data_IF_882850950179
#
_entry.id   IF_882850950179
#
_cell.length_a   1.000
_cell.length_b   1.000
_cell.length_c   1.000
_cell.angle_alpha   90.00
_cell.angle_beta   90.00
_cell.angle_gamma   90.00
#
_symmetry.space_group_name_H-M   'P 1'
#
loop_
_entity.id
_entity.type
_entity.pdbx_description
1 polymer ?
#
# COMPACT_ATOMS: atom_id res chain seq x y z
N UNK A 1 19.66 -6.61 -1.10
CA UNK A 1 18.98 -7.19 0.29
C UNK A 1 18.36 -6.74 1.09
N UNK A 2 18.50 -5.92 2.09
CA UNK A 2 18.36 -5.06 3.24
C UNK A 2 17.92 -3.60 2.45
N UNK A 3 19.11 -3.03 1.85
CA UNK A 3 18.92 -1.70 1.41
C UNK A 3 17.96 -1.74 0.03
N UNK A 4 17.71 -2.51 -0.47
CA UNK A 4 16.35 -3.01 -1.50
C UNK A 4 15.46 -2.68 -0.42
N UNK A 5 15.28 -3.40 0.29
CA UNK A 5 13.42 -3.80 1.13
C UNK A 5 13.46 -2.09 1.87
N UNK A 6 14.12 -1.60 2.43
CA UNK A 6 14.23 -0.17 3.10
C UNK A 6 14.24 0.55 2.27
N UNK A 7 14.73 0.86 0.98
CA UNK A 7 13.73 1.00 -0.60
C UNK A 7 12.95 1.48 -0.30
N UNK A 8 12.01 -0.23 -0.78
CA UNK A 8 10.72 -0.67 -1.55
C UNK A 8 9.99 0.09 -0.45
N UNK A 9 10.03 0.17 0.81
CA UNK A 9 9.22 0.36 1.97
C UNK A 9 9.01 1.81 2.02
N UNK A 10 10.55 2.93 1.81
CA UNK A 10 10.57 4.21 1.62
C UNK A 10 9.54 4.29 0.51
N UNK A 11 9.77 3.78 -0.89
CA UNK A 11 8.51 4.11 -1.96
C UNK A 11 7.36 3.85 -1.44
N UNK A 12 6.99 2.88 -1.13
CA UNK A 12 5.60 2.53 -0.60
C UNK A 12 5.19 3.61 -0.15
N UNK A 13 5.54 4.42 0.98
CA UNK A 13 5.38 5.60 2.14
C UNK A 13 5.24 6.63 0.96
N UNK A 14 5.74 6.86 0.19
CA UNK A 14 5.56 7.87 -0.99
C UNK A 14 4.63 8.05 -1.56
N UNK A 15 4.50 6.71 -2.16
CA UNK A 15 3.31 6.36 -3.14
C UNK A 15 1.71 6.27 -2.27
N UNK A 16 2.12 5.96 -1.09
CA UNK A 16 0.49 6.39 0.04
C UNK A 16 0.59 8.07 0.28
N UNK A 17 1.53 8.70 0.34
CA UNK A 17 1.20 9.93 0.51
C UNK A 17 0.44 10.69 -0.67
N UNK A 18 1.09 10.53 -2.32
CA UNK A 18 0.80 10.99 -3.38
C UNK A 18 -0.41 10.51 -3.77
N UNK A 19 -0.90 8.79 -3.61
CA UNK A 19 -2.27 8.31 -3.97
C UNK A 19 -3.53 9.08 -3.23
N UNK A 20 -2.82 9.62 -1.80
CA UNK A 20 -3.99 10.14 -0.84
C UNK A 20 -4.26 12.02 -1.31
N UNK A 21 -3.29 12.21 -2.33
CA UNK A 21 -3.14 13.58 -2.49
C UNK A 21 -4.24 13.79 -3.80
N UNK A 22 -3.96 12.60 -4.55
CA UNK A 22 -4.52 12.53 -5.95
C UNK A 22 -6.07 12.09 -5.96
N UNK A 23 -6.24 11.54 -4.41
CA UNK A 23 -7.72 11.34 -4.04
C UNK A 23 -8.64 12.75 -3.79
N UNK A 24 -7.72 13.75 -3.49
CA UNK A 24 -8.56 15.54 -3.76
C UNK A 24 -9.48 15.50 -4.64
N UNK A 25 -8.55 15.44 -6.04
CA UNK A 25 -9.20 15.68 -7.51
C UNK A 25 -10.52 14.68 -7.76
N UNK A 26 -10.94 13.69 -6.72
CA UNK A 26 -11.91 12.57 -7.42
C UNK A 26 -12.92 13.10 -6.37
N UNK A 27 -12.45 13.99 -4.99
CA UNK A 27 -13.58 14.19 -3.94
C UNK A 27 -14.11 15.47 -4.33
N UNK A 28 -13.48 16.57 -5.16
CA UNK A 28 -13.85 17.84 -6.22
C UNK A 28 -15.28 17.38 -7.17
N UNK A 29 -15.23 16.46 -7.41
CA UNK A 29 -15.61 15.46 -8.60
C UNK A 29 -17.21 15.01 -7.75
N UNK A 30 -17.02 14.66 -6.17
CA UNK A 30 -18.18 14.21 -5.53
C UNK A 30 -19.43 15.24 -5.18
N UNK A 31 -20.90 14.63 -4.78
CA UNK A 31 -21.73 15.67 -4.59
C UNK A 31 -21.53 16.46 -3.15
N UNK A 32 -21.76 17.53 -2.88
CA UNK A 32 -20.89 18.22 -1.98
C UNK A 32 -21.07 17.62 -0.39
N UNK A 33 -22.59 17.35 -0.22
CA UNK A 33 -23.29 16.03 0.78
C UNK A 33 -22.44 15.38 1.19
N UNK A 34 -21.73 14.24 0.18
CA UNK A 34 -21.03 13.48 0.42
C UNK A 34 -19.73 13.54 0.30
N UNK A 35 -18.64 14.99 0.01
CA UNK A 35 -17.81 15.06 0.15
C UNK A 35 -16.93 14.55 1.69
N UNK A 36 -17.57 15.10 2.64
CA UNK A 36 -17.32 14.70 4.05
C UNK A 36 -16.94 13.09 4.14
N UNK A 37 -18.19 12.86 3.87
CA UNK A 37 -17.78 11.13 4.08
C UNK A 37 -16.37 10.66 2.86
N UNK A 38 -16.26 10.95 2.25
CA UNK A 38 -15.24 10.67 1.43
C UNK A 38 -14.10 11.14 2.05
N UNK A 39 -14.43 12.15 2.21
CA UNK A 39 -12.72 13.04 2.67
C UNK A 39 -12.20 12.24 4.42
N UNK A 40 -13.53 11.54 5.06
CA UNK A 40 -12.81 11.18 5.97
C UNK A 40 -12.51 9.62 5.44
N UNK A 41 -13.07 8.67 4.55
CA UNK A 41 -12.71 7.43 4.06
C UNK A 41 -10.99 7.47 4.18
N UNK A 42 -10.88 8.15 3.17
CA UNK A 42 -9.60 8.77 2.43
C UNK A 42 -8.33 8.88 3.60
N UNK A 43 -9.02 9.86 4.70
CA UNK A 43 -8.07 10.40 5.43
C UNK A 43 -7.66 8.95 6.71
N UNK A 44 -8.59 8.53 7.10
CA UNK A 44 -8.58 7.18 7.55
C UNK A 44 -8.05 6.11 7.16
N UNK A 45 -7.93 5.87 5.90
CA UNK A 45 -7.24 5.06 5.28
C UNK A 45 -5.88 5.12 5.07
N UNK A 46 -5.60 6.32 4.28
CA UNK A 46 -4.27 7.11 4.16
C UNK A 46 -3.66 7.12 5.30
N UNK A 47 -4.08 7.67 7.00
CA UNK A 47 -3.23 7.31 8.43
C UNK A 47 -2.87 6.12 8.34
N UNK A 48 -3.86 5.24 8.05
CA UNK A 48 -3.62 3.86 9.01
C UNK A 48 -2.73 3.17 8.27
N UNK A 49 -2.64 3.42 6.39
CA UNK A 49 -1.78 2.61 6.00
C UNK A 49 -0.37 3.23 6.01
N UNK A 50 0.13 4.53 6.57
CA UNK A 50 0.87 5.50 6.82
C UNK A 50 1.68 4.57 8.32
N UNK A 51 0.55 4.86 8.85
CA UNK A 51 1.24 4.54 9.97
C UNK A 51 1.88 2.74 10.56
N UNK A 52 0.87 2.11 9.68
CA UNK A 52 1.38 0.49 9.33
C UNK A 52 2.64 0.36 8.51
N UNK A 53 2.74 1.19 7.67
CA UNK A 53 4.14 1.62 6.68
C UNK A 53 5.42 2.26 7.51
N UNK A 54 5.20 3.43 8.67
CA UNK A 54 5.84 3.53 9.25
C UNK A 54 6.89 2.86 9.99
N UNK A 55 5.74 1.88 10.99
CA UNK A 55 6.45 0.92 11.72
C UNK A 55 6.80 -0.39 10.96
N UNK A 56 6.68 -0.82 10.13
CA UNK A 56 7.22 -2.10 8.99
C UNK A 56 8.68 -1.14 8.62
N UNK A 57 9.21 0.02 8.48
CA UNK A 57 10.07 0.22 8.35
C UNK A 57 11.07 0.48 9.34
N UNK A 58 10.73 1.19 10.61
CA UNK A 58 11.28 0.90 12.13
C UNK A 58 12.11 -0.69 12.46
N UNK A 59 10.81 -1.97 11.90
CA UNK A 59 11.06 -3.08 11.95
C UNK A 59 12.03 -3.46 11.29
N UNK A 60 12.02 -3.52 10.20
CA UNK A 60 12.99 -3.41 8.97
C UNK A 60 14.62 -3.47 9.43
N UNK A 61 14.69 -1.93 9.86
CA UNK A 61 15.59 -1.09 11.01
C UNK A 61 16.24 -2.25 11.81
N UNK A 62 15.52 -2.45 12.74
CA UNK A 62 16.09 -3.47 14.00
C UNK A 62 16.05 -4.48 13.42
N UNK A 63 15.66 -5.48 12.49
CA UNK A 63 16.29 -6.59 12.10
C UNK A 63 17.28 -6.75 11.39
N UNK A 64 17.88 -5.21 10.74
CA UNK A 64 19.28 -5.36 10.15
C UNK A 64 20.05 -5.57 10.99
N UNK A 65 19.92 -4.09 12.72
CA UNK A 65 20.59 -4.32 13.85
C UNK A 65 20.88 -6.34 14.14
N UNK A 66 19.75 -7.15 14.72
CA UNK A 66 19.44 -8.06 15.05
C UNK A 66 20.73 -9.04 13.73
N UNK A 67 20.44 -8.84 12.29
CA UNK A 67 20.82 -9.47 11.54
C UNK A 67 22.86 -9.57 11.68
N UNK A 68 23.38 -7.85 11.70
CA UNK A 68 24.52 -7.51 11.73
C UNK A 68 24.90 -7.73 12.74
N UNK A 69 24.26 -7.91 14.24
CA UNK A 69 25.06 -8.57 15.59
C UNK A 69 25.51 -10.35 15.57
N UNK A 70 25.46 -10.97 13.94
CA UNK A 70 25.62 -12.27 14.23
C UNK A 70 27.24 -12.12 13.24
N UNK A 71 27.76 -12.74 14.14
CA UNK A 71 29.11 -12.69 14.23
C UNK A 71 29.58 -13.89 13.94
N UNK A 72 31.10 -14.12 13.47
CA UNK A 72 31.48 -15.80 13.81
C UNK A 72 31.37 -16.40 14.98
N UNK A 73 31.81 -15.67 15.78
CA UNK A 73 31.66 -16.59 17.41
C UNK A 73 30.12 -16.75 18.34
N UNK A 74 29.46 -15.72 17.49
CA UNK A 74 27.72 -16.08 17.62
C UNK A 74 27.09 -17.38 17.05
N UNK A 75 27.54 -17.52 15.60
CA UNK A 75 26.94 -18.14 14.62
C UNK A 75 27.53 -19.65 15.03
N UNK A 76 28.58 -19.64 15.98
CA UNK A 76 29.57 -21.53 16.19
C UNK A 76 28.21 -21.73 17.53
N UNK A 77 28.12 -20.83 18.06
CA UNK A 77 26.90 -20.69 19.64
C UNK A 77 25.96 -20.40 19.10
N UNK A 78 24.76 -21.46 18.10
CA UNK A 78 23.44 -20.84 18.24
C UNK A 78 22.38 -21.39 19.45
N UNK A 79 22.94 -21.40 20.14
CA UNK A 79 22.12 -21.13 21.86
C UNK A 79 22.60 -19.81 22.39
N UNK A 80 23.59 -19.35 22.03
CA UNK A 80 23.58 -17.88 22.72
C UNK A 80 22.88 -16.52 21.51
N UNK A 81 22.05 -17.04 20.34
CA UNK A 81 21.42 -16.14 19.64
C UNK A 81 20.25 -15.60 20.23
N UNK A 82 20.01 -14.67 20.25
CA UNK A 82 18.59 -13.45 21.06
C UNK A 82 17.89 -14.13 20.25
N UNK A 83 17.75 -14.80 19.33
CA UNK A 83 16.72 -14.55 18.08
C UNK A 83 17.13 -16.21 17.59
N UNK A 84 15.99 -17.15 17.15
CA UNK A 84 16.33 -18.22 16.31
C UNK A 84 16.61 -17.88 14.78
N UNK A 85 17.61 -17.98 14.03
CA UNK A 85 17.48 -17.73 12.57
C UNK A 85 16.58 -17.92 11.54
N UNK A 86 16.18 -18.86 12.03
CA UNK A 86 15.16 -19.70 10.75
C UNK A 86 14.03 -18.70 11.37
N UNK A 87 13.08 -18.20 12.25
CA UNK A 87 12.32 -17.59 12.45
C UNK A 87 12.40 -16.30 11.94
N UNK A 88 13.72 -15.99 12.04
CA UNK A 88 13.99 -14.42 11.50
C UNK A 88 14.14 -13.95 9.53
N UNK A 89 14.59 -15.58 9.40
CA UNK A 89 14.26 -15.29 8.01
C UNK A 89 13.34 -15.80 7.36
N UNK A 90 12.33 -16.40 7.92
CA UNK A 90 10.54 -16.45 7.83
C UNK A 90 10.26 -14.93 7.81
N UNK A 91 10.48 -14.26 8.96
CA UNK A 91 10.07 -12.95 9.44
C UNK A 91 10.21 -11.89 7.99
N UNK A 92 11.54 -12.22 7.86
CA UNK A 92 11.67 -11.25 6.25
C UNK A 92 11.29 -11.70 5.18
N UNK A 93 11.28 -12.67 4.63
CA UNK A 93 10.53 -13.35 3.71
C UNK A 93 8.98 -12.81 3.69
N UNK A 94 8.34 -12.97 4.90
CA UNK A 94 6.61 -12.70 5.06
C UNK A 94 7.08 -11.13 4.68
N UNK A 95 7.81 -10.59 4.98
CA UNK A 95 7.62 -9.19 4.70
C UNK A 95 7.97 -8.45 3.44
N UNK A 96 8.82 -9.18 3.27
CA UNK A 96 9.04 -8.76 1.43
C UNK A 96 7.54 -9.35 0.64
N UNK A 97 7.50 -10.63 0.88
CA UNK A 97 6.37 -10.87 0.29
C UNK A 97 4.93 -9.79 0.66
N UNK A 98 4.86 -8.83 1.78
CA UNK A 98 3.90 -8.21 2.11
C UNK A 98 4.33 -6.93 1.71
N UNK A 99 5.04 -6.27 1.33
CA UNK A 99 5.56 -4.93 0.80
C UNK A 99 4.76 -5.12 -0.97
N UNK A 100 4.92 -6.36 -1.45
CA UNK A 100 4.66 -6.79 -2.88
C UNK A 100 2.90 -6.37 -3.38
N UNK A 101 2.43 -6.92 -2.38
CA UNK A 101 0.95 -6.58 -2.39
C UNK A 101 0.54 -5.47 -1.54
N UNK A 102 1.37 -4.88 -0.92
CA UNK A 102 0.60 -3.80 0.24
C UNK A 102 0.23 -2.55 -0.88
N UNK A 103 0.98 -2.19 -1.92
CA UNK A 103 0.46 -1.17 -2.71
C UNK A 103 -0.78 -1.19 -3.08
N UNK A 104 -1.28 -2.41 -3.95
CA UNK A 104 -2.23 -2.57 -4.38
C UNK A 104 -3.40 -2.64 -3.70
N UNK A 105 -3.37 -3.77 -2.73
CA UNK A 105 -4.25 -3.59 -0.89
C UNK A 105 -4.86 -2.01 -0.70
N UNK A 106 -3.53 -1.27 -0.41
CA UNK A 106 -3.80 0.38 -0.32
C UNK A 106 -4.61 1.18 -1.32
N UNK A 107 -4.36 0.84 -2.84
CA UNK A 107 -5.35 1.70 -3.75
C UNK A 107 -6.57 1.05 -3.84
N UNK A 108 -7.27 -0.34 -4.05
CA UNK A 108 -8.39 -0.85 -3.55
C UNK A 108 -9.14 -0.09 -2.40
N UNK A 109 -8.35 -0.21 -1.41
CA UNK A 109 -8.92 0.81 -0.16
C UNK A 109 -9.41 1.97 -0.20
N UNK A 110 -8.52 2.74 -0.90
CA UNK A 110 -9.03 4.25 -1.44
C UNK A 110 -10.03 4.18 -2.56
N UNK A 111 -10.22 3.29 -3.66
CA UNK A 111 -10.98 3.19 -4.36
C UNK A 111 -12.34 3.03 -3.81
N UNK A 112 -12.43 1.68 -2.23
CA UNK A 112 -13.76 1.36 -1.71
C UNK A 112 -14.39 2.93 -1.00
N UNK A 113 -13.61 4.12 -0.89
CA UNK A 113 -13.89 5.41 -0.55
C UNK A 113 -14.77 6.31 -1.84
N UNK A 114 -14.73 5.68 -2.64
CA UNK A 114 -15.61 6.36 -4.06
C UNK A 114 -16.75 5.85 -3.57
N UNK A 115 -17.09 4.77 -3.24
CA UNK A 115 -18.47 4.79 -2.90
C UNK A 115 -19.26 6.00 -2.20
N UNK A 116 -18.84 6.27 -1.57
CA UNK A 116 -19.60 7.78 -1.33
C UNK A 116 -19.21 8.96 -2.07
N UNK A 117 -19.15 8.25 -3.44
CA UNK A 117 -19.37 9.90 -4.27
C UNK A 117 -20.28 9.15 -4.99
N UNK A 118 -20.49 7.74 -5.05
CA UNK A 118 -21.60 7.25 -6.00
C UNK A 118 -23.46 7.23 -6.30
N UNK A 119 -23.10 7.38 -4.41
CA UNK A 119 -24.19 6.95 -3.68
C UNK A 119 -25.25 8.57 -4.07
N UNK A 120 -25.55 9.10 -5.14
CA UNK A 120 -26.21 9.92 -5.27
C UNK A 120 -27.76 9.40 -5.53
N UNK A 121 -28.69 9.79 -4.87
CA UNK A 121 -30.23 9.78 -4.89
C UNK A 121 -31.15 9.95 -6.47
N UNK A 122 -31.01 9.06 -6.66
CA UNK A 122 -32.18 8.93 -7.72
C UNK A 122 -32.07 10.05 -9.27
N UNK A 123 -31.22 9.68 -10.03
CA UNK A 123 -31.32 9.97 -11.50
C UNK A 123 -31.72 8.61 -12.22
N UNK A 124 -32.47 7.72 -12.40
CA UNK A 124 -32.79 7.08 -13.84
C UNK A 124 -33.00 7.75 -15.47
N UNK A 125 -31.28 6.95 -15.81
CA UNK A 125 -31.26 7.30 -17.32
C UNK A 125 -30.37 6.20 -17.02
N UNK A 126 -30.61 4.82 -18.16
CA UNK A 126 -29.24 3.75 -18.49
C UNK A 126 -28.90 4.59 -19.36
N UNK A 127 -27.82 4.81 -18.68
CA UNK A 127 -26.13 4.86 -19.62
C UNK A 127 -25.89 3.75 -19.07
N UNK A 128 -25.23 2.62 -20.12
CA UNK A 128 -24.40 1.60 -19.70
C UNK A 128 -22.82 2.40 -19.09
N UNK A 129 -22.62 1.40 -17.76
CA UNK A 129 -21.74 2.40 -16.93
C UNK A 129 -20.60 1.95 -18.03
N UNK A 130 -19.65 3.32 -18.41
CA UNK A 130 -18.19 3.50 -18.94
C UNK A 130 -17.68 2.79 -18.07
N UNK A 131 -17.17 1.30 -18.33
CA UNK A 131 -15.92 0.27 -18.12
C UNK A 131 -15.19 0.71 -16.84
N UNK A 132 -16.00 1.31 -15.97
CA UNK A 132 -14.34 1.41 -14.47
C UNK A 132 -13.92 0.23 -14.70
N UNK A 133 -12.29 0.72 -15.02
CA UNK A 133 -11.55 -0.62 -14.27
C UNK A 133 -11.59 -1.43 -13.37
N UNK A 134 -12.21 -2.61 -13.30
CA UNK A 134 -12.74 -3.29 -11.82
C UNK A 134 -11.53 -3.56 -10.99
N UNK A 135 -11.72 -3.38 -9.65
CA UNK A 135 -10.63 -3.71 -8.56
C UNK A 135 -9.74 -4.28 -8.81
N UNK A 136 -10.36 -6.21 -9.98
CA UNK A 136 -9.12 -6.99 -10.48
C UNK A 136 -8.72 -6.32 -11.66
N UNK A 137 -8.78 -5.73 -12.46
CA UNK A 137 -8.37 -5.18 -13.66
C UNK A 137 -7.21 -4.04 -13.13
N UNK A 138 -7.21 -3.29 -12.37
CA UNK A 138 -5.90 -2.57 -11.51
C UNK A 138 -4.89 -3.54 -10.85
N UNK A 139 -5.32 -4.42 -10.13
CA UNK A 139 -4.22 -4.85 -9.42
C UNK A 139 -3.41 -6.12 -10.41
N UNK A 140 -4.57 -6.34 -12.01
CA UNK A 140 -3.79 -7.78 -12.37
C UNK A 140 -2.99 -6.78 -13.44
N UNK A 141 -3.62 -5.44 -13.58
CA UNK A 141 -2.54 -4.36 -14.50
C UNK A 141 -1.36 -3.87 -14.03
N UNK A 142 -1.16 -3.51 -12.79
CA UNK A 142 -0.15 -3.53 -11.72
C UNK A 142 1.16 -4.57 -11.76
N UNK A 143 0.52 -5.90 -11.80
CA UNK A 143 1.23 -7.12 -11.97
C UNK A 143 1.70 -7.22 -13.42
N UNK A 144 0.81 -7.07 -14.03
CA UNK A 144 1.47 -7.14 -15.28
C UNK A 144 2.37 -5.79 -16.15
N UNK A 145 2.33 -4.90 -15.33
CA UNK A 145 3.15 -3.86 -16.15
C UNK A 145 3.92 -3.02 -15.02
N UNK A 146 4.04 -3.34 -13.96
CA UNK A 146 4.63 -2.78 -12.56
C UNK A 146 4.55 -1.18 -13.19
N UNK A 147 3.39 -0.66 -14.02
CA UNK A 147 2.93 0.75 -13.82
C UNK A 147 2.45 1.25 -12.47
N UNK A 148 2.64 2.96 -11.88
CA UNK A 148 1.96 3.10 -10.72
C UNK A 148 0.41 3.37 -11.18
N UNK A 149 -0.35 3.46 -10.16
CA UNK A 149 -1.75 3.60 -10.30
C UNK A 149 -1.71 5.04 -11.27
N UNK A 150 -1.40 6.28 -11.17
CA UNK A 150 -1.16 6.98 -11.98
C UNK A 150 -1.27 6.94 -13.68
N UNK A 151 -0.07 6.17 -13.74
CA UNK A 151 0.35 5.38 -15.33
C UNK A 151 -1.00 4.78 -15.99
N UNK A 152 -1.41 4.04 -14.86
CA UNK A 152 -2.79 2.80 -15.07
C UNK A 152 -4.40 3.70 -14.88
N UNK A 153 -4.41 4.91 -14.66
CA UNK A 153 -6.10 5.86 -14.56
C UNK A 153 -5.62 6.45 -15.37
N UNK A 154 -4.06 7.50 -15.93
CA UNK A 154 -4.37 8.24 -17.16
C UNK A 154 -4.09 7.64 -18.85
N UNK A 155 -4.23 6.23 -18.73
CA UNK A 155 -4.23 5.44 -19.70
C UNK A 155 -3.10 5.85 -20.95
N UNK A 156 -1.91 6.47 -20.52
CA UNK A 156 -0.88 6.62 -21.23
C UNK A 156 -0.46 5.63 -21.45
N UNK A 157 0.22 5.40 -22.72
CA UNK A 157 1.23 4.41 -23.11
C UNK A 157 2.19 4.11 -22.81
#
# INVERSE_FOLDING_TARGET
MYNEYHQKALLLLKDIKEATKATTEIEQKCHVKQRESYRNCVKRVGKKCETITKTFVTTIEKQREDVTSFNEATVCNIAALKMDPLKLIKIIAMEDASLSFALPGFLRLLNACSRYCDESPNTTALKKPLRHMTDQDLVVKHFLTKKTYIQLIKGTE
#
